data_IF_076996619108
#
_entry.id   IF_076996619108
#
_cell.length_a   1.000
_cell.length_b   1.000
_cell.length_c   1.000
_cell.angle_alpha   90.00
_cell.angle_beta   90.00
_cell.angle_gamma   90.00
#
_symmetry.space_group_name_H-M   'P 1'
#
loop_
_entity.id
_entity.type
_entity.pdbx_description
1 polymer ?
#
# COMPACT_ATOMS: atom_id res chain seq x y z
N UNK A 1 3.71 19.35 -8.34
CA UNK A 1 3.03 18.70 -6.98
C UNK A 1 3.89 18.43 -6.11
N UNK A 2 5.04 18.24 -5.41
CA UNK A 2 5.85 18.29 -4.49
C UNK A 2 6.31 19.61 -4.23
N UNK A 3 6.87 20.67 -4.48
CA UNK A 3 6.72 21.76 -4.18
C UNK A 3 5.50 21.88 -2.62
N UNK A 4 4.25 22.43 -3.66
CA UNK A 4 3.34 22.52 -2.93
C UNK A 4 3.04 22.09 -1.41
N UNK A 5 3.16 20.58 -1.85
CA UNK A 5 2.77 20.08 -0.43
C UNK A 5 4.36 19.94 0.50
N UNK A 6 5.50 20.04 0.17
CA UNK A 6 6.60 20.58 0.89
C UNK A 6 6.37 21.95 1.64
N UNK A 7 5.41 22.61 0.99
CA UNK A 7 5.39 23.78 1.74
C UNK A 7 4.49 23.91 2.42
N UNK A 8 3.45 23.20 2.05
CA UNK A 8 2.14 22.56 3.36
C UNK A 8 2.90 21.88 4.93
N UNK A 9 3.42 21.17 4.44
CA UNK A 9 4.42 20.15 5.44
C UNK A 9 4.85 21.29 6.10
N UNK A 10 5.90 22.48 5.81
CA UNK A 10 6.29 23.50 6.65
C UNK A 10 5.39 24.04 6.78
N UNK A 11 3.99 24.73 6.89
CA UNK A 11 3.47 25.14 7.62
C UNK A 11 2.60 24.40 8.33
N UNK A 12 2.17 23.31 8.39
CA UNK A 12 1.79 22.43 9.39
C UNK A 12 2.93 22.43 10.44
N UNK A 13 4.09 22.67 10.18
CA UNK A 13 5.02 22.57 11.34
C UNK A 13 5.25 23.87 11.83
N UNK A 14 4.74 24.35 11.49
CA UNK A 14 4.72 25.77 12.08
C UNK A 14 6.06 26.80 11.64
N UNK A 15 6.45 26.56 10.68
CA UNK A 15 6.71 27.61 9.62
C UNK A 15 6.28 28.53 8.70
N UNK A 16 6.83 29.32 8.60
CA UNK A 16 6.58 30.52 7.05
C UNK A 16 6.98 29.63 6.24
N UNK A 17 5.71 29.88 5.12
CA UNK A 17 6.24 29.71 3.36
C UNK A 17 6.92 30.74 2.89
N UNK A 18 7.58 30.60 2.45
CA UNK A 18 8.93 31.02 1.78
C UNK A 18 8.19 31.56 0.86
N UNK A 19 8.30 33.21 -0.01
CA UNK A 19 8.09 33.87 -0.81
C UNK A 19 7.75 33.08 -1.99
N UNK A 20 8.80 32.54 -2.72
CA UNK A 20 9.34 31.90 -3.67
C UNK A 20 8.14 30.63 -3.78
N UNK A 21 7.45 29.77 -2.59
CA UNK A 21 6.87 28.67 -2.76
C UNK A 21 4.98 29.41 -2.27
N UNK A 22 5.20 30.29 -2.26
CA UNK A 22 3.84 30.70 -2.14
C UNK A 22 2.59 30.27 -3.57
N UNK A 23 3.28 30.46 -4.87
CA UNK A 23 2.23 29.97 -5.72
C UNK A 23 2.01 28.46 -5.74
N UNK A 24 2.77 28.04 -5.45
CA UNK A 24 2.79 26.41 -5.34
C UNK A 24 2.13 25.91 -3.85
N UNK A 25 2.34 26.50 -3.44
CA UNK A 25 1.04 26.40 -1.80
C UNK A 25 -0.17 26.66 -2.11
N UNK A 26 -0.27 27.67 -2.66
CA UNK A 26 -2.16 28.43 -2.92
C UNK A 26 -2.53 27.09 -3.83
N UNK A 27 -1.82 26.70 -4.87
CA UNK A 27 -2.36 25.87 -6.02
C UNK A 27 -2.31 24.81 -5.22
N UNK A 28 -1.75 23.97 -4.28
CA UNK A 28 -1.92 22.87 -3.14
C UNK A 28 -3.03 23.07 -2.78
N UNK A 29 -3.44 24.23 -1.98
CA UNK A 29 -4.32 24.27 -1.02
C UNK A 29 -6.01 24.23 -1.94
N UNK A 30 -5.78 24.78 -3.16
CA UNK A 30 -6.74 24.54 -3.90
C UNK A 30 -7.07 23.29 -4.30
N UNK A 31 -5.97 22.62 -4.78
CA UNK A 31 -6.25 21.18 -5.06
C UNK A 31 -7.11 20.56 -3.67
N UNK A 32 -6.51 20.86 -2.45
CA UNK A 32 -7.04 20.02 -0.90
C UNK A 32 -8.40 20.66 -1.04
N UNK A 33 -8.64 21.57 -1.36
CA UNK A 33 -10.07 21.82 -0.95
C UNK A 33 -10.95 21.18 -2.62
N UNK A 34 -10.65 21.55 -3.37
CA UNK A 34 -11.72 20.61 -4.61
C UNK A 34 -11.74 19.28 -4.25
N UNK A 35 -10.13 18.53 -3.69
CA UNK A 35 -10.70 17.26 -3.37
C UNK A 35 -11.65 16.91 -2.26
N UNK A 36 -11.87 17.72 -1.62
CA UNK A 36 -12.91 17.73 -0.32
C UNK A 36 -14.16 17.78 -0.65
N UNK A 37 -14.04 18.92 -1.66
CA UNK A 37 -15.66 18.92 -2.45
C UNK A 37 -15.92 17.93 -3.26
N UNK A 38 -15.29 17.68 -4.05
CA UNK A 38 -15.63 16.18 -4.46
C UNK A 38 -15.67 14.94 -3.78
N UNK A 39 -15.30 14.75 -2.78
CA UNK A 39 -15.54 13.66 -1.72
C UNK A 39 -17.11 13.93 -1.21
N UNK A 40 -17.06 15.14 -0.95
CA UNK A 40 -18.45 15.73 -0.23
C UNK A 40 -19.90 15.28 -0.96
N UNK A 41 -19.17 15.93 -2.43
CA UNK A 41 -20.42 15.38 -3.10
C UNK A 41 -20.67 14.22 -3.84
N UNK A 42 -19.79 13.09 -4.19
CA UNK A 42 -20.03 11.83 -4.11
C UNK A 42 -20.22 10.90 -2.99
N UNK A 43 -20.38 11.54 -1.67
CA UNK A 43 -20.94 10.99 -0.59
C UNK A 43 -22.29 11.30 -0.75
N UNK A 44 -22.90 12.89 -1.28
CA UNK A 44 -23.95 13.14 -1.37
C UNK A 44 -24.79 11.86 -2.73
N UNK A 45 -24.51 11.76 -3.39
CA UNK A 45 -24.70 10.84 -4.70
C UNK A 45 -25.00 9.70 -4.08
N UNK A 46 -24.05 8.84 -3.06
CA UNK A 46 -23.69 7.60 -2.51
C UNK A 46 -25.43 7.46 -1.86
N UNK A 47 -25.53 8.75 -0.76
CA UNK A 47 -26.75 8.91 -0.05
C UNK A 47 -28.27 8.58 -0.83
N UNK A 48 -28.31 9.02 -2.11
CA UNK A 48 -29.23 9.40 -2.84
C UNK A 48 -29.30 7.76 -3.55
N UNK A 49 -28.34 7.18 -3.28
CA UNK A 49 -28.29 5.96 -4.62
C UNK A 49 -29.13 4.84 -3.66
N UNK A 50 -28.66 4.84 -2.09
CA UNK A 50 -28.65 3.79 -1.19
C UNK A 50 -29.92 2.79 -1.25
N UNK A 51 -31.31 3.24 -2.03
CA UNK A 51 -32.11 1.89 -2.45
C UNK A 51 -31.52 0.70 -3.47
N UNK A 52 -30.72 1.81 -4.44
CA UNK A 52 -30.83 1.16 -6.37
C UNK A 52 -29.64 0.67 -6.09
N UNK A 53 -28.58 0.56 -5.60
CA UNK A 53 -27.64 -0.09 -5.69
C UNK A 53 -25.95 0.93 -6.08
N UNK A 54 -25.42 1.47 -5.45
CA UNK A 54 -24.53 2.48 -5.39
C UNK A 54 -23.17 2.33 -5.45
N UNK A 55 -22.65 1.31 -5.88
CA UNK A 55 -21.26 0.03 -6.20
C UNK A 55 -20.58 0.99 -7.39
N UNK A 56 -20.98 2.11 -8.03
CA UNK A 56 -19.88 2.70 -8.79
C UNK A 56 -19.69 4.08 -8.30
N UNK A 57 -20.04 4.55 -7.38
CA UNK A 57 -19.86 5.71 -6.63
C UNK A 57 -18.73 5.31 -5.28
N UNK A 58 -19.13 3.89 -4.44
CA UNK A 58 -18.13 3.31 -3.76
C UNK A 58 -16.95 2.97 -4.15
N UNK A 59 -17.10 2.41 -5.77
CA UNK A 59 -15.81 2.13 -6.14
C UNK A 59 -14.43 3.47 -6.66
N UNK A 60 -16.01 4.51 -6.75
CA UNK A 60 -14.63 6.03 -7.04
C UNK A 60 -13.77 6.48 -5.40
N UNK A 61 -14.74 6.63 -4.72
CA UNK A 61 -14.49 6.74 -3.51
C UNK A 61 -13.02 5.83 -2.58
N UNK A 62 -13.18 4.71 -3.38
CA UNK A 62 -12.16 3.25 -2.70
C UNK A 62 -10.82 3.94 -3.61
N UNK A 63 -11.00 4.26 -4.83
CA UNK A 63 -9.73 4.46 -5.33
C UNK A 63 -9.12 5.76 -5.22
N UNK A 64 -10.02 6.67 -4.94
CA UNK A 64 -9.41 8.10 -4.60
C UNK A 64 -9.00 8.52 -3.80
N UNK A 65 -9.52 8.15 -2.36
CA UNK A 65 -9.69 8.30 -1.20
C UNK A 65 -9.63 7.40 -0.60
N UNK A 66 -8.35 6.12 -1.18
CA UNK A 66 -8.28 4.79 -0.15
C UNK A 66 -7.98 4.82 1.25
N UNK A 67 -7.33 5.59 1.91
CA UNK A 67 -6.89 6.21 3.28
C UNK A 67 -8.33 5.57 3.94
N UNK A 68 -9.21 6.61 3.82
CA UNK A 68 -10.30 6.95 4.34
C UNK A 68 -11.75 5.82 3.51
N UNK A 69 -11.57 5.19 2.28
CA UNK A 69 -13.06 4.47 2.05
C UNK A 69 -12.26 3.15 1.92
N UNK A 70 -11.17 2.76 1.45
CA UNK A 70 -10.30 1.53 1.82
C UNK A 70 -11.48 0.39 2.50
N UNK A 71 -11.25 -0.57 2.38
CA UNK A 71 -12.08 -1.90 3.36
C UNK A 71 -10.62 -2.35 3.74
N UNK A 72 -10.88 -1.94 5.25
CA UNK A 72 -10.13 -2.57 6.03
C UNK A 72 -10.62 -3.62 6.66
N UNK A 73 -9.79 -4.94 6.28
CA UNK A 73 -9.94 -6.16 7.00
C UNK A 73 -8.56 -5.94 7.81
N UNK A 74 -8.94 -6.74 9.01
CA UNK A 74 -7.96 -6.99 9.60
C UNK A 74 -7.60 -9.07 9.37
N UNK A 75 -6.60 -8.89 9.01
CA UNK A 75 -6.45 -10.48 8.65
C UNK A 75 -5.19 -10.83 9.11
N UNK A 76 -5.25 -11.67 9.95
CA UNK A 76 -4.65 -12.68 11.07
C UNK A 76 -3.73 -13.61 9.94
N UNK A 77 -2.34 -13.79 10.14
CA UNK A 77 -1.20 -14.29 9.38
C UNK A 77 -1.05 -15.23 10.03
N UNK A 78 -1.30 -16.71 10.33
CA UNK A 78 -0.54 -17.40 11.03
C UNK A 78 -0.16 -19.06 9.95
N UNK A 79 0.82 -19.43 10.71
CA UNK A 79 1.99 -20.69 10.16
C UNK A 79 0.76 -21.55 9.86
N UNK A 80 1.73 -23.04 9.45
CA UNK A 80 0.72 -24.30 9.22
C UNK A 80 0.43 -24.52 10.98
N UNK A 81 -0.90 -24.82 10.86
CA UNK A 81 -1.35 -25.30 12.34
C UNK A 81 -1.48 -24.29 13.40
N UNK A 82 -1.40 -23.04 12.94
CA UNK A 82 -1.42 -21.87 13.68
C UNK A 82 -0.54 -21.48 14.56
N UNK A 83 0.80 -21.93 14.03
CA UNK A 83 1.87 -21.44 14.25
C UNK A 83 2.90 -20.43 14.08
N UNK A 84 4.02 -20.51 14.04
CA UNK A 84 4.80 -19.35 13.46
C UNK A 84 4.43 -19.71 12.00
N UNK A 85 4.46 -18.50 11.18
CA UNK A 85 5.04 -18.73 9.71
C UNK A 85 6.31 -18.64 9.40
N UNK A 86 6.47 -19.77 8.84
CA UNK A 86 7.97 -20.84 8.35
C UNK A 86 8.47 -19.86 7.47
N UNK A 87 9.06 -18.93 7.33
CA UNK A 87 10.83 -17.93 6.27
C UNK A 87 11.79 -18.47 5.97
N UNK A 88 11.82 -19.70 4.90
CA UNK A 88 12.71 -20.32 4.62
C UNK A 88 13.43 -19.24 3.67
N UNK A 89 14.87 -18.91 4.29
CA UNK A 89 15.79 -17.86 3.68
C UNK A 89 16.09 -19.13 2.43
N UNK A 90 16.61 -17.99 1.34
CA UNK A 90 16.74 -18.54 -0.08
C UNK A 90 18.49 -19.23 0.28
N UNK A 91 19.38 -19.04 1.29
CA UNK A 91 20.49 -19.74 1.76
C UNK A 91 20.53 -21.10 2.31
N UNK A 92 19.21 -21.02 3.23
CA UNK A 92 18.94 -22.41 3.63
C UNK A 92 18.56 -23.13 3.03
N UNK A 93 17.54 -22.84 1.68
CA UNK A 93 17.35 -23.59 0.42
C UNK A 93 18.57 -23.74 -0.57
N UNK A 94 19.54 -23.33 -0.66
CA UNK A 94 20.78 -23.14 -1.58
C UNK A 94 21.58 -24.30 -1.48
N UNK A 95 21.76 -24.34 0.69
CA UNK A 95 22.33 -25.43 1.26
C UNK A 95 22.21 -26.50 0.94
N UNK A 96 20.48 -26.82 1.05
CA UNK A 96 19.92 -28.26 1.25
C UNK A 96 20.01 -28.54 -0.01
N UNK A 97 20.22 -27.51 -1.08
CA UNK A 97 20.31 -28.11 -2.60
C UNK A 97 21.77 -28.66 -3.01
N UNK A 98 22.39 -28.03 -2.90
CA UNK A 98 23.93 -28.13 -2.44
C UNK A 98 24.60 -30.03 -1.76
N UNK A 99 23.39 -29.89 -0.83
CA UNK A 99 23.85 -31.23 0.30
C UNK A 99 22.88 -32.24 -0.54
N UNK A 100 22.13 -32.23 -1.14
CA UNK A 100 21.50 -33.15 -1.72
C UNK A 100 22.10 -33.37 -3.42
N UNK A 101 22.81 -32.17 -4.16
CA UNK A 101 23.79 -33.34 -5.05
C UNK A 101 24.79 -34.12 -4.49
N UNK A 102 25.41 -33.05 -3.34
CA UNK A 102 26.48 -34.26 -3.13
C UNK A 102 26.15 -35.08 -2.80
N UNK A 103 25.25 -35.79 -2.21
CA UNK A 103 25.06 -37.13 -1.64
C UNK A 103 24.92 -37.71 -3.12
N UNK A 104 23.77 -37.76 -4.11
CA UNK A 104 23.93 -38.27 -5.57
C UNK A 104 24.85 -38.49 -6.28
N UNK A 105 25.97 -37.60 -6.29
CA UNK A 105 27.30 -37.94 -6.47
C UNK A 105 28.15 -38.87 -6.13
N UNK A 106 28.01 -38.69 -4.68
CA UNK A 106 28.73 -39.78 -3.89
C UNK A 106 28.10 -41.38 -3.76
N UNK A 107 26.77 -41.30 -4.16
CA UNK A 107 25.94 -42.55 -4.39
C UNK A 107 26.56 -42.76 -5.91
N UNK A 108 26.57 -42.29 -6.60
CA UNK A 108 27.22 -42.61 -8.11
C UNK A 108 28.53 -43.13 -7.94
N UNK A 109 29.34 -42.32 -7.84
CA UNK A 109 30.43 -42.76 -7.72
C UNK A 109 30.99 -43.91 -7.19
N UNK A 110 29.92 -44.91 -5.79
CA UNK A 110 30.04 -45.70 -5.17
C UNK A 110 29.53 -47.04 -5.60
N UNK A 111 28.39 -46.70 -6.85
CA UNK A 111 27.78 -47.85 -7.89
C UNK A 111 28.94 -47.82 -8.73
N UNK A 112 29.42 -47.32 -9.32
CA UNK A 112 30.61 -48.09 -10.07
C UNK A 112 32.17 -48.34 -9.76
N UNK A 113 32.07 -48.19 -8.43
CA UNK A 113 33.77 -48.83 -7.96
C UNK A 113 33.17 -50.50 -7.14
#
# INVERSE_FOLDING_TARGET
>A
MARGFQADQAHESGRSVEPSEEPYWRFWQQIRKAEAESEAIAVGYLMKGMPNAPTAVIAWLERRFRDRWSRTERVEHAGDGGGAIRIETVREKVLADIDAIAQRLLEDANAES
#
